data_IF_157212184309
#
_entry.id   IF_157212184309
#
_cell.length_a   1.000
_cell.length_b   1.000
_cell.length_c   1.000
_cell.angle_alpha   90.00
_cell.angle_beta   90.00
_cell.angle_gamma   90.00
#
_symmetry.space_group_name_H-M   'P 1'
#
loop_
_entity.id
_entity.type
_entity.pdbx_description
1 polymer ?
#
# COMPACT_ATOMS: atom_id res chain seq x y z
N UNK A 1 1.30 -36.26 25.55
CA UNK A 1 0.41 -35.90 24.55
C UNK A 1 0.70 -34.05 24.31
N UNK A 2 1.47 -34.35 23.14
CA UNK A 2 2.34 -32.92 22.39
C UNK A 2 1.42 -33.01 21.54
N UNK A 3 0.94 -31.64 22.08
CA UNK A 3 -0.25 -30.69 20.87
C UNK A 3 0.88 -30.06 20.04
N UNK A 4 -0.02 -30.49 18.55
CA UNK A 4 1.53 -29.65 17.26
C UNK A 4 0.46 -28.31 17.43
N UNK A 5 1.11 -27.12 17.48
CA UNK A 5 0.66 -25.96 16.92
C UNK A 5 0.58 -26.41 15.49
N UNK A 6 -0.56 -26.32 14.50
CA UNK A 6 -0.74 -26.34 13.25
C UNK A 6 -0.34 -24.53 13.08
N UNK A 7 0.46 -24.12 12.86
CA UNK A 7 0.16 -22.82 12.14
C UNK A 7 -0.38 -23.09 11.16
N UNK A 8 -1.54 -21.92 11.39
CA UNK A 8 -2.68 -21.79 10.15
C UNK A 8 -1.79 -20.96 9.02
N UNK A 9 -1.66 -21.16 8.01
CA UNK A 9 -1.18 -20.69 6.93
C UNK A 9 -2.12 -19.37 6.76
N UNK A 10 -2.14 -18.27 7.58
CA UNK A 10 -2.82 -17.07 7.36
C UNK A 10 -2.87 -16.95 5.72
N UNK A 11 -3.39 -17.25 4.50
CA UNK A 11 -2.82 -16.05 3.93
C UNK A 11 -3.25 -15.16 3.69
N UNK A 12 -3.18 -14.33 5.07
CA UNK A 12 -3.32 -12.59 4.25
C UNK A 12 -1.95 -12.25 3.74
N UNK A 13 -2.37 -11.60 2.23
CA UNK A 13 -1.82 -11.03 1.81
C UNK A 13 -1.03 -9.56 2.72
N UNK A 14 0.55 -10.25 2.08
CA UNK A 14 1.59 -9.31 2.92
C UNK A 14 1.15 -7.96 2.18
N UNK A 15 0.45 -7.19 2.98
CA UNK A 15 0.03 -5.83 2.94
C UNK A 15 1.43 -4.47 3.29
N UNK A 16 2.38 -5.30 4.07
CA UNK A 16 3.71 -4.43 4.55
C UNK A 16 4.75 -4.32 3.05
N UNK A 17 4.65 -5.60 2.39
CA UNK A 17 5.24 -5.37 1.45
C UNK A 17 4.89 -4.28 0.12
N UNK A 18 3.19 -4.03 0.18
CA UNK A 18 2.31 -2.96 -0.59
C UNK A 18 2.93 -2.06 0.05
N UNK A 19 2.96 -1.47 1.08
CA UNK A 19 3.45 -0.46 1.97
C UNK A 19 4.66 -0.07 1.63
N UNK A 20 5.99 -0.49 2.11
CA UNK A 20 7.13 -0.63 1.51
C UNK A 20 7.57 -0.41 0.19
N UNK A 21 6.80 -1.12 -0.67
CA UNK A 21 7.02 -0.51 -2.03
C UNK A 21 5.96 1.13 -2.60
N UNK A 22 5.28 1.33 -2.05
CA UNK A 22 4.36 2.69 -1.73
C UNK A 22 5.18 3.69 -1.36
N UNK A 23 5.77 3.50 -0.18
CA UNK A 23 6.84 4.45 0.44
C UNK A 23 8.18 4.41 -0.39
N UNK A 24 8.61 4.11 -1.35
CA UNK A 24 9.72 3.51 -2.10
C UNK A 24 9.65 4.68 -3.77
N UNK A 25 8.02 4.88 -3.61
CA UNK A 25 8.01 5.63 -5.05
C UNK A 25 8.01 7.33 -4.84
N UNK A 26 8.90 8.14 -5.79
CA UNK A 26 9.42 9.03 -5.54
C UNK A 26 8.38 9.90 -5.64
N UNK A 27 8.17 10.63 -4.07
CA UNK A 27 7.42 11.71 -3.80
C UNK A 27 5.71 11.28 -3.09
N UNK A 28 6.03 9.86 -2.79
CA UNK A 28 5.54 9.53 -1.59
C UNK A 28 6.14 9.72 -0.11
N UNK A 29 5.16 10.06 0.57
CA UNK A 29 6.07 10.95 1.99
C UNK A 29 5.44 9.90 3.02
N UNK A 30 4.43 9.72 2.58
CA UNK A 30 3.13 8.60 3.72
C UNK A 30 2.86 7.70 3.71
N UNK A 31 2.51 6.64 3.55
CA UNK A 31 1.90 5.38 2.91
C UNK A 31 1.24 4.54 4.34
N UNK A 32 -0.40 3.87 4.07
CA UNK A 32 -0.70 3.57 5.28
C UNK A 32 -1.45 2.75 4.07
N UNK A 33 -1.66 1.32 4.67
CA UNK A 33 -2.08 -0.20 3.74
C UNK A 33 -3.02 -1.16 4.95
N UNK A 34 -4.20 -1.79 4.36
CA UNK A 34 -4.86 -2.05 5.05
C UNK A 34 -5.25 -3.37 4.62
N UNK A 35 -6.35 -4.18 4.82
CA UNK A 35 -7.56 -5.26 4.18
C UNK A 35 -8.42 -4.56 4.34
N UNK A 36 -9.94 -5.28 3.44
CA UNK A 36 -11.29 -4.66 3.81
C UNK A 36 -11.79 -5.74 3.11
N UNK A 37 -12.25 -7.08 3.62
CA UNK A 37 -12.37 -8.20 3.01
C UNK A 37 -11.58 -8.52 2.16
N UNK A 38 -11.26 -9.00 1.12
CA UNK A 38 -10.15 -9.59 0.13
C UNK A 38 -9.52 -8.61 -0.94
N UNK A 39 -9.48 -7.20 -0.54
CA UNK A 39 -9.09 -6.12 -0.63
C UNK A 39 -8.23 -5.40 -0.74
N UNK A 40 -6.97 -5.05 -1.00
CA UNK A 40 -5.96 -4.21 -0.65
C UNK A 40 -6.43 -2.56 -0.63
N UNK A 41 -6.53 -2.00 0.14
CA UNK A 41 -6.74 -0.10 0.10
C UNK A 41 -5.53 0.25 0.64
N UNK A 42 -5.42 1.35 0.52
CA UNK A 42 -3.84 2.75 0.49
C UNK A 42 -4.78 3.78 0.78
N UNK A 43 -3.99 4.19 1.90
CA UNK A 43 -3.82 6.12 1.89
C UNK A 43 -2.72 6.04 1.48
N UNK A 44 -2.19 7.17 0.96
CA UNK A 44 -0.99 7.56 0.31
C UNK A 44 -0.93 8.91 0.62
N UNK A 45 0.01 9.56 0.94
CA UNK A 45 0.51 10.94 0.84
C UNK A 45 1.54 11.29 0.24
N UNK A 46 1.34 11.94 -0.83
CA UNK A 46 2.04 12.24 -1.60
C UNK A 46 2.54 14.02 -1.30
N UNK A 47 3.80 14.54 -2.04
CA UNK A 47 4.33 15.84 -1.66
C UNK A 47 3.38 16.47 -3.10
N UNK A 48 3.51 18.21 -2.63
CA UNK A 48 2.67 18.99 -3.24
C UNK A 48 3.31 18.76 -5.04
N UNK A 49 4.78 18.74 -5.03
CA UNK A 49 5.53 18.71 -6.55
C UNK A 49 5.20 17.65 -6.87
N UNK A 50 4.70 16.42 -6.67
CA UNK A 50 4.10 15.27 -7.68
C UNK A 50 3.60 15.28 -8.86
N UNK A 51 3.84 14.69 -9.55
CA UNK A 51 2.38 14.89 -10.80
C UNK A 51 2.07 12.98 -10.30
N UNK A 52 2.39 12.04 -9.73
CA UNK A 52 1.84 10.90 -9.30
C UNK A 52 0.44 11.14 -9.42
N UNK A 53 -0.50 10.14 -9.60
CA UNK A 53 -1.94 10.29 -9.75
C UNK A 53 -2.34 8.62 -9.06
N UNK A 54 -3.34 8.40 -8.81
CA UNK A 54 -3.73 7.10 -8.10
C UNK A 54 -3.76 5.94 -9.26
N UNK A 55 -3.91 6.51 -10.31
CA UNK A 55 -3.46 4.82 -11.24
C UNK A 55 -2.28 5.04 -11.49
N UNK A 56 -1.24 5.79 -11.57
CA UNK A 56 0.22 5.83 -11.61
C UNK A 56 0.56 5.01 -10.40
N UNK A 57 0.17 4.49 -9.42
CA UNK A 57 0.37 4.13 -8.24
C UNK A 57 -0.02 2.75 -8.59
N UNK A 58 -0.94 2.37 -8.70
CA UNK A 58 -1.91 0.96 -9.05
C UNK A 58 -1.33 0.28 -10.01
N UNK A 59 -0.78 1.43 -11.05
CA UNK A 59 0.03 0.37 -12.23
C UNK A 59 1.20 0.09 -11.77
N UNK A 60 2.34 0.85 -11.20
CA UNK A 60 3.14 0.38 -10.44
C UNK A 60 3.05 -0.54 -9.39
N UNK A 61 2.15 -1.07 -8.60
CA UNK A 61 1.94 -1.81 -7.74
C UNK A 61 1.60 -3.23 -8.49
N UNK A 62 0.46 -3.07 -9.54
CA UNK A 62 0.04 -4.16 -10.25
C UNK A 62 1.43 -5.14 -10.97
N UNK A 63 2.46 -3.79 -11.79
CA UNK A 63 3.31 -4.29 -12.54
C UNK A 63 4.33 -4.74 -11.69
N UNK A 64 4.68 -4.59 -10.30
CA UNK A 64 5.77 -5.30 -10.06
C UNK A 64 5.70 -6.57 -8.40
N UNK A 65 4.48 -6.10 -7.92
CA UNK A 65 3.60 -6.67 -7.00
C UNK A 65 2.76 -7.81 -7.21
N UNK A 66 2.18 -7.51 -8.34
CA UNK A 66 0.88 -8.32 -9.14
C UNK A 66 -0.63 -7.86 -8.33
N UNK A 67 -1.84 -8.75 -9.20
CA UNK A 67 -2.94 -8.22 -8.60
C UNK A 67 -3.52 -8.23 -6.80
N UNK A 68 -3.06 -9.13 -6.58
CA UNK A 68 -3.55 -9.17 -5.01
C UNK A 68 -2.92 -8.29 -4.31
N UNK A 69 -1.70 -8.11 -4.33
CA UNK A 69 -0.94 -6.96 -3.86
C UNK A 69 -1.50 -5.76 -4.06
N UNK A 70 -2.08 -5.45 -5.28
CA UNK A 70 -2.46 -3.99 -5.85
C UNK A 70 -3.56 -3.55 -4.97
N UNK A 71 -3.57 -2.19 -4.65
CA UNK A 71 -4.61 -2.03 -3.69
C UNK A 71 -6.07 -1.38 -4.58
N UNK A 72 -6.94 -2.19 -4.38
CA UNK A 72 -7.63 -1.63 -5.20
C UNK A 72 -8.56 -0.42 -5.41
N UNK A 73 -7.84 0.75 -4.47
CA UNK A 73 -8.34 1.59 -3.97
C UNK A 73 -7.53 2.81 -3.37
N UNK A 74 -6.74 3.91 -4.11
CA UNK A 74 -5.63 4.31 -3.31
C UNK A 74 -6.10 6.10 -3.05
N UNK A 75 -6.48 6.10 -1.56
CA UNK A 75 -6.87 7.78 -1.47
C UNK A 75 -5.70 8.54 -1.34
N UNK A 76 -5.61 9.03 -2.28
CA UNK A 76 -4.38 10.26 -2.45
C UNK A 76 -4.66 11.67 -1.66
N UNK A 77 -3.87 11.27 -0.16
CA UNK A 77 -3.55 12.93 0.27
C UNK A 77 -2.75 13.86 -0.15
N UNK A 78 -2.43 15.02 -0.72
CA UNK A 78 -1.33 16.03 -0.59
C UNK A 78 -0.66 17.14 0.68
N UNK A 79 0.11 16.54 1.26
CA UNK A 79 0.93 17.25 2.43
C UNK A 79 1.15 18.92 1.74
N UNK A 80 0.13 19.68 2.58
CA UNK A 80 0.18 20.81 2.41
C UNK A 80 1.60 21.63 2.77
N UNK A 81 2.51 21.64 2.57
CA UNK A 81 3.44 23.08 3.39
C UNK A 81 3.09 23.56 4.01
N UNK A 82 3.42 23.29 5.48
CA UNK A 82 3.17 24.16 6.83
C UNK A 82 4.10 25.39 6.25
N UNK A 83 3.43 26.51 6.10
CA UNK A 83 3.70 27.68 6.09
C UNK A 83 4.80 27.90 7.42
N UNK A 84 6.19 28.47 7.28
CA UNK A 84 6.67 28.56 8.36
C UNK A 84 6.42 29.92 9.37
#
# INVERSE_FOLDING_TARGET
MRLEVVQGYDHTPDIFTTRDFLLKQEGVSDAEVWMRGDAVLARVTVNELTFLSEVDLQQACMKKLGPNLTPRMIMMERAKRRAA
#
